data_IF_997248097121
#
_entry.id   IF_997248097121
#
_cell.length_a   1.000
_cell.length_b   1.000
_cell.length_c   1.000
_cell.angle_alpha   90.00
_cell.angle_beta   90.00
_cell.angle_gamma   90.00
#
_symmetry.space_group_name_H-M   'P 1'
#
loop_
_entity.id
_entity.type
_entity.pdbx_description
1 polymer ?
#
# COMPACT_ATOMS: atom_id res chain seq x y z
N UNK A 1 -39.87 65.76 12.23
CA UNK A 1 -41.35 65.04 12.15
C UNK A 1 -41.94 64.71 11.59
N UNK A 2 -42.43 63.36 11.35
CA UNK A 2 -43.18 62.23 12.09
C UNK A 2 -43.74 61.49 10.35
N UNK A 3 -43.59 60.89 10.63
CA UNK A 3 -44.15 59.19 9.69
C UNK A 3 -45.52 59.26 9.41
N UNK A 4 -46.59 58.96 8.79
CA UNK A 4 -47.70 58.13 8.66
C UNK A 4 -48.45 57.75 6.96
N UNK A 5 -49.29 56.74 6.73
CA UNK A 5 -48.89 55.03 6.57
C UNK A 5 -50.44 55.45 5.67
N UNK A 6 -50.46 53.79 4.85
CA UNK A 6 -51.41 52.97 4.35
C UNK A 6 -51.97 53.78 3.55
N UNK A 7 -52.69 53.43 2.29
CA UNK A 7 -53.20 52.22 2.15
C UNK A 7 -53.58 51.90 0.54
N UNK A 8 -53.13 50.67 0.06
CA UNK A 8 -53.68 50.32 -1.93
C UNK A 8 -54.19 48.95 -1.34
N UNK A 9 -55.59 49.20 -1.84
CA UNK A 9 -56.26 47.56 -1.57
C UNK A 9 -56.94 47.21 -2.93
N UNK A 10 -56.12 46.05 -3.63
CA UNK A 10 -57.08 45.61 -4.15
C UNK A 10 -57.25 44.05 -4.38
N UNK A 11 -57.57 43.13 -3.58
CA UNK A 11 -58.95 42.64 -4.02
C UNK A 11 -58.55 41.93 -5.40
N UNK A 12 -58.47 40.21 -4.96
CA UNK A 12 -58.95 39.08 -5.34
C UNK A 12 -58.61 38.63 -6.45
N UNK A 13 -58.17 37.75 -6.77
CA UNK A 13 -58.06 37.23 -7.54
C UNK A 13 -57.18 35.77 -7.79
N UNK A 14 -57.30 34.63 -7.30
CA UNK A 14 -56.29 33.18 -7.94
C UNK A 14 -55.74 32.33 -7.04
N UNK A 15 -56.06 31.79 -5.94
CA UNK A 15 -55.40 31.39 -5.16
C UNK A 15 -54.58 29.82 -5.75
N UNK A 16 -53.96 30.19 -6.40
CA UNK A 16 -52.95 29.06 -7.17
C UNK A 16 -51.70 28.77 -5.51
N UNK A 17 -52.47 28.21 -4.75
CA UNK A 17 -50.80 27.47 -4.09
C UNK A 17 -49.77 26.70 -4.67
N UNK A 18 -49.03 27.14 -5.32
CA UNK A 18 -47.72 26.84 -5.68
C UNK A 18 -46.73 26.73 -4.51
N UNK A 19 -47.40 25.52 -3.40
CA UNK A 19 -46.22 25.35 -2.64
C UNK A 19 -44.99 24.23 -3.84
N UNK A 20 -43.78 25.00 -4.07
CA UNK A 20 -43.07 23.76 -4.09
C UNK A 20 -42.80 23.33 -2.83
N UNK A 21 -42.29 21.68 -3.25
CA UNK A 21 -42.80 20.61 -1.91
C UNK A 21 -41.49 20.97 -1.04
N UNK A 22 -42.14 20.79 0.07
CA UNK A 22 -41.30 21.26 1.23
C UNK A 22 -40.48 20.03 1.62
N UNK A 23 -39.20 20.63 1.06
CA UNK A 23 -38.15 19.37 0.92
C UNK A 23 -37.63 19.44 2.64
N UNK A 24 -38.19 18.52 3.06
CA UNK A 24 -37.71 18.05 4.53
C UNK A 24 -36.63 17.86 4.51
N UNK A 25 -35.36 18.12 5.72
CA UNK A 25 -34.17 18.06 5.84
C UNK A 25 -33.78 16.42 6.47
N UNK A 26 -32.80 16.10 5.76
CA UNK A 26 -32.40 15.00 6.28
C UNK A 26 -32.16 14.56 7.55
N UNK A 27 -32.01 13.67 8.13
CA UNK A 27 -31.20 12.82 9.85
C UNK A 27 -30.53 11.86 8.76
N UNK A 28 -30.08 11.04 10.32
CA UNK A 28 -28.76 10.11 10.50
C UNK A 28 -29.01 9.94 11.93
N UNK A 29 -29.84 8.56 12.04
CA UNK A 29 -30.30 8.19 13.94
C UNK A 29 -28.85 7.16 13.99
N UNK A 30 -28.57 6.25 13.46
CA UNK A 30 -27.45 5.41 13.24
C UNK A 30 -26.93 4.82 12.14
N UNK A 31 -25.83 4.01 12.44
CA UNK A 31 -25.60 3.71 10.99
C UNK A 31 -24.67 2.07 11.41
N UNK A 32 -24.64 0.82 10.45
CA UNK A 32 -23.88 -0.04 10.90
C UNK A 32 -23.61 -0.59 9.98
N UNK A 33 -22.28 -1.32 10.49
CA UNK A 33 -21.35 -1.71 11.27
C UNK A 33 -21.34 0.04 11.74
N UNK A 34 -20.58 0.02 12.89
CA UNK A 34 -20.43 1.51 13.65
C UNK A 34 -18.56 1.07 13.47
N UNK A 35 -18.23 0.42 12.95
CA UNK A 35 -16.67 0.32 12.61
C UNK A 35 -16.17 -0.65 11.45
N UNK A 36 -15.25 -0.39 10.55
CA UNK A 36 -14.42 -1.12 9.68
C UNK A 36 -13.38 -0.45 9.23
N UNK A 37 -12.89 -1.11 8.13
CA UNK A 37 -12.07 -0.77 7.29
C UNK A 37 -12.17 0.09 5.97
N UNK A 38 -11.60 0.69 5.09
CA UNK A 38 -11.93 0.82 3.35
C UNK A 38 -12.51 -0.36 2.79
N UNK A 39 -13.62 0.27 2.30
CA UNK A 39 -14.29 -0.63 1.97
C UNK A 39 -15.51 -1.60 2.53
N UNK A 40 -15.77 -1.21 3.70
CA UNK A 40 -16.83 -1.22 4.27
C UNK A 40 -17.57 -1.32 3.77
N UNK A 41 -18.86 -1.90 3.62
CA UNK A 41 -20.91 -1.75 3.08
C UNK A 41 -20.88 -1.05 4.28
N UNK A 42 -21.63 0.45 4.81
CA UNK A 42 -22.50 0.84 5.83
C UNK A 42 -23.61 0.55 5.57
N UNK A 43 -24.72 0.20 6.16
CA UNK A 43 -25.71 0.94 6.35
C UNK A 43 -26.21 1.99 7.11
N UNK A 44 -26.81 3.00 6.26
CA UNK A 44 -27.19 4.62 7.40
C UNK A 44 -28.85 4.71 7.21
N UNK A 45 -29.43 4.70 8.95
CA UNK A 45 -30.86 4.55 8.55
C UNK A 45 -31.12 6.52 9.18
N UNK A 46 -31.64 6.76 8.92
CA UNK A 46 -32.18 8.32 9.04
C UNK A 46 -33.79 8.35 8.23
N UNK A 47 -34.07 9.55 8.10
CA UNK A 47 -35.24 10.30 7.90
C UNK A 47 -34.27 10.94 6.48
N UNK A 48 -35.81 11.61 5.45
CA UNK A 48 -35.79 12.10 4.40
C UNK A 48 -34.29 11.83 3.71
N UNK A 49 -34.06 10.59 3.24
CA UNK A 49 -32.34 10.52 2.27
C UNK A 49 -32.58 10.01 0.83
N UNK A 50 -34.68 10.34 0.78
CA UNK A 50 -34.25 10.82 -0.45
C UNK A 50 -33.67 11.50 -1.49
N UNK A 51 -33.50 10.93 -2.52
CA UNK A 51 -32.49 11.85 -3.33
C UNK A 51 -31.13 12.09 -2.93
N UNK A 52 -30.81 11.63 -2.37
CA UNK A 52 -29.50 12.00 -1.67
C UNK A 52 -28.51 12.02 -2.74
N UNK A 53 -26.96 13.09 -3.13
CA UNK A 53 -26.37 13.38 -3.57
C UNK A 53 -25.21 13.08 -3.43
N UNK A 54 -24.42 13.43 -2.19
CA UNK A 54 -23.12 12.67 -1.57
C UNK A 54 -23.73 11.97 -0.26
N UNK A 55 -22.67 11.10 0.17
CA UNK A 55 -22.32 10.30 1.30
C UNK A 55 -20.76 10.36 1.86
N UNK A 56 -20.19 10.60 2.62
CA UNK A 56 -19.13 11.08 3.41
C UNK A 56 -18.25 10.75 4.28
N UNK A 57 -17.74 10.18 4.69
CA UNK A 57 -17.20 9.62 5.80
C UNK A 57 -15.80 10.30 6.36
N UNK A 58 -15.76 11.06 7.05
CA UNK A 58 -15.01 12.30 8.06
C UNK A 58 -14.66 13.12 6.36
N UNK A 59 -15.10 13.73 6.31
CA UNK A 59 -15.01 14.59 4.64
C UNK A 59 -14.39 13.85 3.48
N UNK A 60 -14.48 12.50 3.38
CA UNK A 60 -14.08 11.94 2.80
C UNK A 60 -15.19 11.45 1.60
N UNK A 61 -15.63 11.73 0.44
CA UNK A 61 -16.63 11.48 -0.55
C UNK A 61 -16.50 9.62 -0.67
N UNK A 62 -17.55 9.26 -0.47
CA UNK A 62 -18.02 7.51 -0.51
C UNK A 62 -17.97 7.22 -2.18
N UNK A 63 -17.00 6.20 -2.76
CA UNK A 63 -17.05 5.88 -3.99
C UNK A 63 -18.39 5.67 -4.35
N UNK A 64 -19.17 5.05 -3.69
CA UNK A 64 -20.66 4.26 -3.69
C UNK A 64 -21.23 4.50 -2.65
N UNK A 65 -22.51 4.74 -3.28
CA UNK A 65 -23.75 4.62 -1.94
C UNK A 65 -25.35 4.36 -3.33
N UNK A 66 -26.18 3.62 -2.61
CA UNK A 66 -27.41 3.28 -2.70
C UNK A 66 -28.35 3.70 -2.19
N UNK A 67 -29.41 4.40 -2.80
CA UNK A 67 -30.55 4.98 -1.82
C UNK A 67 -31.24 4.09 -1.75
N UNK A 68 -31.74 3.73 -0.66
CA UNK A 68 -32.78 2.39 -0.78
C UNK A 68 -34.07 2.75 -0.41
N UNK A 69 -34.41 3.52 0.51
CA UNK A 69 -35.41 4.27 0.58
C UNK A 69 -35.48 5.55 1.26
N UNK A 70 -36.82 6.29 1.59
CA UNK A 70 -36.47 7.45 2.29
C UNK A 70 -35.99 7.63 3.70
N UNK A 71 -35.79 6.46 4.65
CA UNK A 71 -35.09 5.97 5.67
C UNK A 71 -33.99 5.44 5.59
N UNK A 72 -33.27 4.41 4.55
CA UNK A 72 -32.50 3.96 4.59
C UNK A 72 -31.37 4.13 3.16
N UNK A 73 -30.02 4.45 3.73
CA UNK A 73 -28.84 4.13 2.44
C UNK A 73 -27.98 3.10 3.02
N UNK A 74 -27.28 2.55 1.84
CA UNK A 74 -25.99 2.08 1.83
C UNK A 74 -25.06 2.87 0.73
N UNK A 75 -23.70 2.70 1.71
CA UNK A 75 -22.29 3.17 1.34
C UNK A 75 -20.94 3.07 1.55
N UNK A 76 -20.28 2.94 0.52
CA UNK A 76 -18.92 2.06 1.15
C UNK A 76 -17.77 2.80 1.60
N UNK A 77 -17.13 2.29 2.54
CA UNK A 77 -15.99 3.25 3.03
C UNK A 77 -15.25 3.69 1.91
N UNK A 78 -14.47 5.25 1.75
CA UNK A 78 -13.49 4.87 0.70
C UNK A 78 -12.70 5.18 1.28
N UNK A 79 -10.93 4.97 0.40
CA UNK A 79 -9.82 5.19 0.27
C UNK A 79 -9.25 6.36 1.24
N UNK A 80 -8.32 6.84 2.19
CA UNK A 80 -8.08 7.66 2.65
C UNK A 80 -9.24 8.20 3.94
N UNK A 81 -10.11 7.37 4.12
CA UNK A 81 -11.08 7.62 5.62
C UNK A 81 -10.06 7.48 6.47
N UNK A 82 -10.53 8.80 7.48
CA UNK A 82 -10.22 8.49 8.94
C UNK A 82 -11.04 8.23 10.06
N UNK A 83 -11.38 7.61 11.11
CA UNK A 83 -12.13 7.59 12.11
C UNK A 83 -12.86 9.38 12.08
N UNK A 84 -14.28 9.51 11.99
CA UNK A 84 -15.40 10.37 11.73
C UNK A 84 -16.44 10.44 11.62
N UNK A 85 -16.83 11.27 11.84
CA UNK A 85 -18.63 11.48 11.40
C UNK A 85 -19.19 10.79 9.71
N UNK A 86 -20.51 10.26 9.58
CA UNK A 86 -20.80 10.31 8.77
C UNK A 86 -21.64 11.73 7.96
N UNK A 87 -21.71 12.01 6.67
CA UNK A 87 -22.57 13.15 6.21
C UNK A 87 -23.47 12.51 5.80
N UNK A 88 -24.56 13.61 4.98
CA UNK A 88 -25.27 12.73 3.89
C UNK A 88 -25.96 13.99 3.65
N UNK A 89 -25.90 14.70 2.16
CA UNK A 89 -26.33 15.52 1.55
C UNK A 89 -27.55 14.98 0.40
N UNK A 90 -28.62 15.59 0.61
CA UNK A 90 -29.78 15.90 -0.15
C UNK A 90 -30.61 17.46 -0.63
N UNK A 91 -31.48 17.22 -1.19
CA UNK A 91 -31.62 18.61 -1.81
C UNK A 91 -32.49 19.37 -0.16
N UNK A 92 -33.03 18.57 0.86
CA UNK A 92 -33.55 19.32 1.77
C UNK A 92 -32.29 20.11 2.90
N UNK A 93 -30.74 19.89 2.60
CA UNK A 93 -29.52 20.41 3.18
C UNK A 93 -29.23 18.87 3.69
N UNK A 94 -27.93 19.07 4.47
CA UNK A 94 -26.92 18.09 5.14
C UNK A 94 -27.28 17.66 6.30
N UNK A 95 -26.80 16.69 6.82
CA UNK A 95 -27.43 15.84 8.39
C UNK A 95 -25.88 15.14 8.36
N UNK A 96 -25.01 15.07 9.42
CA UNK A 96 -24.10 13.97 10.11
C UNK A 96 -24.34 13.41 11.36
N UNK A 97 -24.10 12.81 11.25
CA UNK A 97 -24.14 11.33 12.20
C UNK A 97 -23.80 11.92 13.85
N UNK A 98 -23.75 11.42 14.48
CA UNK A 98 -24.00 11.93 16.21
C UNK A 98 -22.76 11.09 16.60
N UNK A 99 -22.59 9.83 16.05
CA UNK A 99 -21.46 9.32 16.59
C UNK A 99 -20.30 9.17 15.01
N UNK A 100 -19.34 8.67 15.52
CA UNK A 100 -18.23 8.86 14.68
C UNK A 100 -18.01 7.08 13.91
N UNK A 101 -17.68 7.06 12.69
CA UNK A 101 -17.60 5.27 12.23
C UNK A 101 -15.94 5.20 12.14
N UNK A 102 -15.65 4.12 13.35
CA UNK A 102 -14.48 4.12 13.53
C UNK A 102 -13.72 3.26 12.11
N UNK A 103 -12.85 3.91 11.31
CA UNK A 103 -12.42 3.23 10.31
C UNK A 103 -11.04 2.61 11.08
N UNK A 104 -11.11 1.15 11.42
CA UNK A 104 -10.01 0.06 11.69
C UNK A 104 -9.29 -0.05 10.85
N UNK A 105 -7.79 0.27 10.63
CA UNK A 105 -7.09 -0.64 9.84
C UNK A 105 -7.51 -1.79 9.95
N UNK A 106 -8.21 -2.83 9.42
CA UNK A 106 -7.99 -4.05 9.69
C UNK A 106 -6.57 -4.94 9.33
N UNK A 107 -6.59 -5.43 10.58
CA UNK A 107 -5.48 -5.94 11.01
C UNK A 107 -6.22 -7.67 9.69
N UNK A 108 -5.58 -7.99 8.65
CA UNK A 108 -6.44 -8.97 8.16
C UNK A 108 -6.35 -10.18 8.40
N UNK A 109 -7.24 -11.03 8.89
CA UNK A 109 -6.73 -12.10 9.66
C UNK A 109 -6.19 -13.48 8.18
N UNK A 110 -5.16 -13.28 7.72
CA UNK A 110 -4.21 -13.24 7.07
C UNK A 110 -2.80 -13.07 7.05
N UNK A 111 -1.98 -13.45 6.66
CA UNK A 111 -0.71 -12.85 6.64
C UNK A 111 -0.55 -11.85 5.50
N UNK A 112 0.30 -10.95 5.77
CA UNK A 112 0.67 -9.98 5.17
C UNK A 112 2.46 -9.91 5.06
N UNK A 113 3.24 -11.22 5.15
CA UNK A 113 4.39 -12.16 4.63
C UNK A 113 4.13 -12.24 3.20
N UNK A 114 4.86 -11.58 1.89
CA UNK A 114 4.93 -11.96 0.57
C UNK A 114 6.10 -12.98 0.45
N UNK A 115 6.00 -14.43 0.60
CA UNK A 115 6.93 -15.41 0.48
C UNK A 115 6.87 -16.12 -1.05
N UNK A 116 8.01 -16.94 -0.89
CA UNK A 116 7.70 -17.82 -2.17
C UNK A 116 5.90 -18.11 -2.69
N UNK A 117 5.13 -18.66 -1.72
CA UNK A 117 4.04 -19.12 -1.91
C UNK A 117 2.91 -18.05 -3.16
N UNK A 118 3.07 -16.54 -2.66
CA UNK A 118 2.85 -15.56 -3.42
C UNK A 118 3.50 -14.60 -4.27
N UNK A 119 4.91 -15.24 -4.83
CA UNK A 119 5.88 -14.65 -5.42
C UNK A 119 5.71 -15.29 -6.72
N UNK A 120 4.68 -15.10 -7.47
CA UNK A 120 3.95 -15.65 -8.65
C UNK A 120 3.08 -15.11 -9.63
N UNK A 121 3.39 -15.42 -10.70
CA UNK A 121 2.21 -15.02 -11.86
C UNK A 121 1.06 -14.87 -12.13
N UNK A 122 1.09 -16.85 -11.55
CA UNK A 122 -0.87 -16.71 -11.14
C UNK A 122 -1.61 -16.44 -10.47
N UNK A 123 -0.51 -15.84 -9.25
CA UNK A 123 -0.74 -15.32 -8.08
C UNK A 123 -1.05 -14.00 -7.78
N UNK A 124 -0.57 -12.91 -8.70
CA UNK A 124 -0.59 -11.77 -9.51
C UNK A 124 -1.99 -11.59 -9.90
N UNK A 125 -2.34 -12.55 -11.02
CA UNK A 125 -3.02 -12.63 -11.60
C UNK A 125 -4.79 -12.49 -11.31
N UNK A 126 -4.71 -13.15 -9.55
CA UNK A 126 -5.99 -13.07 -9.04
C UNK A 126 -6.15 -11.88 -8.41
N UNK A 127 -5.38 -10.63 -8.05
CA UNK A 127 -5.58 -9.38 -7.67
C UNK A 127 -6.45 -8.87 -8.63
N UNK A 128 -7.31 -7.91 -7.85
CA UNK A 128 -8.35 -7.42 -8.37
C UNK A 128 -7.53 -5.94 -9.04
N UNK A 129 -8.39 -6.04 -10.15
CA UNK A 129 -7.88 -4.58 -10.86
C UNK A 129 -8.41 -3.62 -10.65
N UNK A 130 -8.87 -2.64 -9.24
CA UNK A 130 -9.63 -2.03 -8.29
C UNK A 130 -8.19 -1.76 -7.22
N UNK A 131 -7.47 -3.02 -6.51
CA UNK A 131 -6.53 -2.55 -6.09
C UNK A 131 -4.87 -2.14 -6.58
N UNK A 132 -4.81 -2.74 -8.14
CA UNK A 132 -4.31 -2.51 -8.35
C UNK A 132 -4.24 -0.95 -9.06
N UNK A 133 -5.19 -0.67 -9.40
CA UNK A 133 -5.37 1.23 -9.58
C UNK A 133 -5.27 1.96 -8.85
N UNK A 134 -5.28 1.40 -6.79
CA UNK A 134 -5.30 1.95 -5.96
C UNK A 134 -3.44 2.10 -5.68
N UNK A 135 -3.53 1.04 -5.65
CA UNK A 135 -1.47 0.99 -5.91
C UNK A 135 -1.14 1.45 -6.67
N UNK A 136 -1.03 1.57 -8.34
CA UNK A 136 -0.62 2.24 -8.99
C UNK A 136 -1.09 3.95 -9.45
N UNK A 137 -1.75 4.38 -8.74
CA UNK A 137 -2.31 5.79 -8.58
C UNK A 137 -2.62 6.40 -7.04
N UNK A 138 -2.52 5.69 -5.95
CA UNK A 138 -2.26 6.72 -4.45
C UNK A 138 -1.13 6.40 -4.32
N UNK A 139 -0.30 5.32 -4.42
CA UNK A 139 1.34 5.63 -4.13
C UNK A 139 2.36 6.04 -4.58
N UNK A 140 2.99 6.67 -3.47
CA UNK A 140 4.20 7.41 -3.54
C UNK A 140 5.72 5.90 -2.63
N UNK A 141 6.57 5.48 -3.52
CA UNK A 141 7.06 4.49 -2.85
C UNK A 141 8.59 4.96 -2.35
N UNK A 142 9.22 4.93 -1.86
CA UNK A 142 10.75 4.99 -1.46
C UNK A 142 10.95 3.90 -1.17
N UNK A 143 11.94 3.46 -1.89
CA UNK A 143 12.67 2.31 -1.71
C UNK A 143 14.72 2.69 -1.87
N UNK A 144 14.84 2.04 -0.86
CA UNK A 144 16.26 2.45 -0.57
C UNK A 144 17.27 1.31 -0.10
N UNK A 145 17.79 1.53 -1.24
CA UNK A 145 18.71 -0.26 -1.27
C UNK A 145 20.35 -0.04 -1.98
N UNK A 146 20.66 -1.58 -2.07
CA UNK A 146 22.30 -1.84 -2.99
C UNK A 146 21.90 -3.12 -3.74
N UNK A 147 22.93 -3.64 -4.16
CA UNK A 147 22.97 -4.56 -5.06
C UNK A 147 22.31 -5.33 -5.28
N UNK A 148 21.82 -6.26 -4.47
CA UNK A 148 20.95 -7.26 -4.02
C UNK A 148 19.16 -6.79 -4.21
N UNK A 149 18.70 -5.87 -3.92
CA UNK A 149 17.91 -4.89 -3.60
C UNK A 149 17.38 -4.50 -5.40
N UNK A 150 18.43 -4.16 -6.56
CA UNK A 150 17.91 -4.49 -7.88
C UNK A 150 17.14 -5.42 -8.19
N UNK A 151 16.89 -6.56 -7.58
CA UNK A 151 15.91 -7.30 -7.91
C UNK A 151 14.93 -7.09 -7.99
N UNK A 152 14.23 -6.41 -6.85
CA UNK A 152 13.00 -5.82 -6.82
C UNK A 152 12.69 -4.46 -8.02
N UNK A 153 13.39 -3.85 -8.28
CA UNK A 153 13.50 -2.70 -9.12
C UNK A 153 13.48 -3.18 -10.49
N UNK A 154 14.59 -4.05 -11.22
CA UNK A 154 14.59 -4.65 -12.04
C UNK A 154 13.17 -5.36 -12.83
N UNK A 155 12.38 -6.41 -11.63
CA UNK A 155 12.05 -7.26 -11.82
C UNK A 155 10.45 -6.08 -12.10
N UNK A 156 10.13 -4.95 -11.39
CA UNK A 156 9.36 -3.99 -11.29
C UNK A 156 9.45 -3.39 -12.61
N UNK A 157 10.33 -3.10 -13.03
CA UNK A 157 10.76 -2.13 -14.23
C UNK A 157 10.29 -3.04 -15.86
N UNK A 158 10.63 -4.50 -15.93
CA UNK A 158 9.96 -5.22 -17.29
C UNK A 158 8.56 -5.88 -16.85
N UNK A 159 7.98 -5.43 -15.79
CA UNK A 159 6.68 -6.32 -15.58
C UNK A 159 5.69 -5.86 -16.51
N UNK A 160 5.72 -4.33 -16.75
CA UNK A 160 4.78 -3.60 -17.76
C UNK A 160 4.92 -4.04 -19.16
N UNK A 161 6.30 -5.20 -19.31
CA UNK A 161 6.57 -5.84 -20.73
C UNK A 161 6.10 -6.99 -20.73
N UNK A 162 5.43 -7.75 -20.02
CA UNK A 162 5.47 -9.01 -19.40
C UNK A 162 4.48 -9.30 -20.57
N UNK A 163 2.69 -9.31 -19.76
CA UNK A 163 1.79 -9.55 -21.01
C UNK A 163 0.41 -8.53 -21.51
N UNK A 164 -0.34 -8.79 -22.07
CA UNK A 164 -1.22 -7.72 -23.05
C UNK A 164 -1.91 -6.88 -22.02
N UNK A 165 -1.98 -5.39 -21.26
CA UNK A 165 -2.56 -4.92 -20.30
C UNK A 165 -1.93 -4.47 -19.10
N UNK A 166 -0.62 -5.51 -19.11
CA UNK A 166 0.74 -5.08 -17.99
C UNK A 166 1.08 -3.32 -18.06
N UNK A 167 1.40 -2.84 -19.33
CA UNK A 167 1.95 -1.64 -19.23
C UNK A 167 0.99 -0.56 -18.72
N UNK A 168 -0.65 -0.96 -18.86
CA UNK A 168 -1.63 0.03 -17.98
C UNK A 168 -2.07 -0.76 -16.75
N UNK A 169 -1.86 -1.84 -16.03
CA UNK A 169 -1.52 -2.40 -14.77
C UNK A 169 -0.95 -2.01 -13.80
N UNK A 170 0.75 -2.35 -14.59
CA UNK A 170 1.87 -2.28 -13.32
C UNK A 170 2.80 -1.32 -14.23
N UNK A 171 2.63 -0.80 -14.79
CA UNK A 171 3.51 0.79 -15.19
C UNK A 171 4.18 1.36 -14.22
N UNK A 172 5.19 2.04 -13.79
CA UNK A 172 5.74 3.18 -13.30
C UNK A 172 6.69 3.87 -13.78
N UNK A 173 6.62 4.83 -12.98
CA UNK A 173 7.66 6.30 -13.26
C UNK A 173 8.57 6.18 -11.76
N UNK A 174 10.15 5.98 -12.72
CA UNK A 174 11.01 5.95 -11.55
C UNK A 174 11.82 7.60 -11.58
N UNK A 175 11.92 7.83 -9.78
CA UNK A 175 12.80 9.01 -9.90
C UNK A 175 12.19 10.44 -10.53
N UNK A 176 11.01 10.37 -11.03
CA UNK A 176 10.63 11.42 -11.85
C UNK A 176 10.28 12.53 -11.04
N UNK A 177 10.95 13.82 -11.32
CA UNK A 177 10.24 15.20 -11.07
C UNK A 177 8.74 15.69 -10.81
N UNK A 178 7.85 14.79 -11.48
CA UNK A 178 6.19 14.42 -11.01
C UNK A 178 5.95 13.79 -11.47
N UNK A 179 5.54 13.16 -10.46
CA UNK A 179 4.33 11.33 -10.83
C UNK A 179 3.60 11.59 -12.31
N UNK A 180 3.56 10.16 -12.71
CA UNK A 180 2.53 9.83 -13.62
C UNK A 180 1.17 9.44 -12.65
N UNK A 181 -0.03 10.02 -12.93
CA UNK A 181 -1.17 9.91 -12.28
C UNK A 181 -1.58 8.42 -12.49
N UNK A 182 -1.18 7.52 -13.69
CA UNK A 182 -1.56 6.69 -14.22
C UNK A 182 -0.70 5.89 -13.95
N UNK A 183 0.67 5.96 -13.28
CA UNK A 183 1.73 4.90 -12.47
C UNK A 183 1.85 4.54 -11.57
N UNK A 184 2.60 3.66 -11.10
CA UNK A 184 3.07 3.72 -9.31
C UNK A 184 4.35 4.77 -9.68
N UNK A 185 4.35 5.39 -8.64
CA UNK A 185 5.34 6.42 -8.40
C UNK A 185 6.24 5.84 -7.47
N UNK A 186 7.63 5.77 -7.73
CA UNK A 186 8.67 4.93 -7.47
C UNK A 186 10.47 5.74 -7.38
N UNK A 187 10.41 5.86 -5.79
CA UNK A 187 11.44 6.62 -5.57
C UNK A 187 12.64 5.47 -5.23
N UNK A 188 13.53 5.13 -6.80
CA UNK A 188 14.43 3.97 -6.05
C UNK A 188 15.93 4.36 -5.52
N UNK A 189 16.30 3.96 -5.09
CA UNK A 189 17.29 4.57 -4.38
C UNK A 189 17.87 6.12 -4.04
N UNK A 190 16.87 7.13 -4.23
CA UNK A 190 16.64 8.30 -3.54
C UNK A 190 17.01 8.37 -2.49
N UNK A 191 17.36 7.74 -1.18
CA UNK A 191 17.82 8.43 0.19
C UNK A 191 19.19 8.57 -0.08
N UNK A 192 20.32 7.79 -0.66
CA UNK A 192 21.40 7.78 -0.89
C UNK A 192 22.28 7.47 -0.13
N UNK A 193 23.50 7.78 0.19
CA UNK A 193 23.95 7.92 1.52
C UNK A 193 24.67 7.11 1.96
N UNK A 194 25.50 7.01 3.87
CA UNK A 194 26.03 6.16 3.93
C UNK A 194 25.13 4.98 4.29
N UNK A 195 23.86 4.96 4.65
CA UNK A 195 23.22 3.84 4.87
C UNK A 195 22.20 3.86 3.73
N UNK A 196 22.38 3.72 2.60
CA UNK A 196 21.57 3.34 1.77
C UNK A 196 21.07 1.55 1.83
N UNK A 197 21.65 1.00 2.81
CA UNK A 197 21.77 -0.88 3.09
C UNK A 197 21.50 -1.14 4.13
N UNK A 198 20.33 -1.69 4.85
CA UNK A 198 20.34 -2.28 6.05
C UNK A 198 21.66 -3.11 6.77
N UNK A 199 22.43 -2.99 5.73
CA UNK A 199 23.63 -4.38 5.96
C UNK A 199 24.55 -3.01 7.01
N UNK A 200 24.93 -1.82 6.13
CA UNK A 200 25.06 -0.54 6.76
C UNK A 200 25.03 -0.24 8.19
N UNK A 201 23.32 -0.01 8.26
CA UNK A 201 23.42 0.61 9.33
C UNK A 201 23.36 -0.16 10.68
N UNK A 202 23.74 -1.09 11.20
CA UNK A 202 24.71 -1.37 12.08
C UNK A 202 25.67 -0.78 12.91
N UNK A 203 26.27 -0.12 11.73
CA UNK A 203 27.34 1.28 12.43
C UNK A 203 26.71 1.28 13.54
N UNK A 204 25.77 2.14 13.09
CA UNK A 204 25.13 3.61 13.61
C UNK A 204 23.09 3.41 13.61
N UNK A 205 22.25 2.89 14.11
CA UNK A 205 20.94 2.62 13.81
C UNK A 205 20.01 3.97 13.90
N UNK A 206 20.78 5.02 15.02
CA UNK A 206 20.49 6.05 15.23
C UNK A 206 20.57 7.36 13.71
N UNK A 207 22.05 7.25 13.75
CA UNK A 207 21.84 7.84 12.15
C UNK A 207 21.15 7.32 11.43
N UNK A 208 21.38 5.76 10.85
CA UNK A 208 20.26 5.45 9.94
C UNK A 208 19.05 6.54 10.04
N UNK A 209 18.34 6.13 11.05
CA UNK A 209 16.99 7.00 11.27
C UNK A 209 16.85 8.46 11.18
N UNK A 210 17.82 9.05 11.36
CA UNK A 210 17.87 10.56 11.10
C UNK A 210 18.44 10.62 9.90
N UNK A 211 18.88 9.81 9.07
CA UNK A 211 18.50 9.76 7.72
C UNK A 211 16.88 9.79 7.32
N UNK A 212 16.26 8.87 7.34
CA UNK A 212 15.38 8.60 7.12
C UNK A 212 14.35 9.95 7.22
N UNK A 213 14.60 10.20 8.18
CA UNK A 213 13.84 11.16 9.09
C UNK A 213 14.22 12.58 7.83
N UNK A 214 15.58 12.91 7.67
CA UNK A 214 16.00 14.15 6.63
C UNK A 214 15.17 14.04 5.65
N UNK A 215 14.68 12.44 4.94
CA UNK A 215 14.23 12.40 4.03
C UNK A 215 12.79 12.80 3.62
N UNK A 216 11.77 12.29 5.26
CA UNK A 216 10.45 12.47 5.25
C UNK A 216 10.65 13.49 6.04
N UNK A 217 10.64 14.15 6.27
CA UNK A 217 10.82 15.66 6.94
C UNK A 217 11.43 16.80 5.48
N UNK A 218 11.65 16.39 4.58
CA UNK A 218 12.08 17.01 3.36
C UNK A 218 10.62 17.26 2.93
N UNK A 219 10.31 18.65 2.39
CA UNK A 219 8.92 18.86 1.96
C UNK A 219 8.56 18.52 0.52
N UNK A 220 9.52 18.33 -0.51
CA UNK A 220 9.90 17.67 -1.80
C UNK A 220 9.36 16.16 -1.72
N UNK A 221 9.36 15.61 -0.52
CA UNK A 221 9.05 14.13 -0.66
C UNK A 221 7.63 14.10 0.21
N UNK A 222 6.78 15.09 0.41
CA UNK A 222 5.82 15.01 1.29
C UNK A 222 4.65 14.09 0.97
N UNK A 223 4.54 13.72 -0.11
CA UNK A 223 3.46 12.88 -0.77
C UNK A 223 3.38 10.88 -0.55
N UNK A 224 5.40 10.69 -0.24
CA UNK A 224 5.69 9.42 0.21
C UNK A 224 5.13 8.84 0.78
N UNK A 225 4.30 7.82 1.03
CA UNK A 225 3.37 6.94 2.00
C UNK A 225 3.85 5.29 1.71
N UNK A 226 4.70 5.18 1.00
CA UNK A 226 5.33 3.54 1.35
C UNK A 226 6.67 3.49 1.23
N UNK A 227 7.39 2.92 2.18
CA UNK A 227 8.44 2.88 2.61
C UNK A 227 9.28 1.52 2.89
N UNK A 228 10.18 1.62 2.09
CA UNK A 228 11.17 -0.06 2.41
C UNK A 228 12.46 -0.11 2.06
N UNK A 229 13.41 -1.00 2.54
CA UNK A 229 14.64 -1.13 2.30
C UNK A 229 15.14 -2.26 1.96
N UNK A 230 16.32 -2.96 1.48
CA UNK A 230 16.61 -4.34 1.18
C UNK A 230 17.86 -4.42 2.10
N UNK A 231 18.32 -5.50 2.55
CA UNK A 231 19.85 -5.65 3.45
C UNK A 231 20.56 -6.41 2.01
N UNK A 232 21.66 -6.00 1.28
CA UNK A 232 23.04 -7.00 0.51
C UNK A 232 23.08 -8.06 1.62
N UNK A 233 23.25 -7.90 2.75
CA UNK A 233 23.35 -9.58 3.07
C UNK A 233 23.14 -9.34 5.07
N UNK A 234 22.33 -10.00 5.66
CA UNK A 234 22.06 -10.24 7.14
C UNK A 234 22.41 -10.33 7.91
N UNK A 235 23.77 -11.35 7.65
CA UNK A 235 24.52 -12.57 8.45
C UNK A 235 25.53 -11.79 9.26
N UNK A 236 25.34 -11.90 10.39
CA UNK A 236 25.57 -11.41 11.53
C UNK A 236 24.76 -10.48 11.79
N UNK A 237 24.21 -9.70 11.13
CA UNK A 237 23.49 -8.21 11.41
C UNK A 237 22.40 -8.14 12.60
N UNK A 238 22.11 -7.03 13.39
CA UNK A 238 21.18 -7.40 14.50
C UNK A 238 19.92 -6.96 13.83
N UNK A 239 19.10 -7.86 13.64
CA UNK A 239 17.82 -8.06 13.25
C UNK A 239 17.28 -7.19 14.93
N UNK A 240 16.97 -7.20 15.49
CA UNK A 240 16.29 -6.46 17.08
C UNK A 240 16.45 -5.40 16.87
N UNK A 241 17.76 -4.64 16.69
CA UNK A 241 17.89 -3.24 16.52
C UNK A 241 17.30 -2.40 15.17
N UNK A 242 17.07 -3.59 14.12
CA UNK A 242 16.09 -3.17 12.70
C UNK A 242 14.58 -2.88 13.26
N UNK A 243 14.00 -4.16 13.58
CA UNK A 243 12.80 -4.12 14.53
C UNK A 243 12.63 -2.86 15.54
N UNK A 244 13.37 -2.85 16.27
CA UNK A 244 13.24 -1.44 17.25
C UNK A 244 13.69 -0.16 16.08
N UNK A 245 14.36 -0.26 15.71
CA UNK A 245 14.17 0.95 14.36
C UNK A 245 13.33 1.28 13.54
N UNK A 246 12.93 0.37 13.02
CA UNK A 246 11.34 0.43 12.34
C UNK A 246 10.10 0.53 12.98
N UNK A 247 10.27 0.13 14.49
CA UNK A 247 9.10 0.45 14.63
C UNK A 247 8.98 1.91 15.56
N UNK A 248 10.17 2.16 16.25
CA UNK A 248 10.12 3.62 16.20
C UNK A 248 9.87 4.61 14.82
N UNK A 249 10.17 4.26 13.63
CA UNK A 249 9.92 5.45 12.63
C UNK A 249 8.74 4.87 12.79
N UNK A 250 7.77 3.80 12.73
CA UNK A 250 6.38 3.70 12.57
C UNK A 250 5.42 4.47 13.62
N UNK A 251 5.87 4.72 15.04
CA UNK A 251 5.55 5.66 15.90
C UNK A 251 5.94 6.96 15.41
N UNK A 252 6.96 6.89 14.54
CA UNK A 252 6.68 8.89 13.92
C UNK A 252 6.21 8.99 13.08
N UNK A 253 6.08 8.39 12.15
CA UNK A 253 5.55 8.72 10.37
C UNK A 253 4.30 7.54 10.02
N UNK A 254 4.20 6.87 11.16
CA UNK A 254 2.72 6.12 10.69
C UNK A 254 1.50 6.84 10.68
N UNK A 255 0.26 5.53 10.71
CA UNK A 255 -0.75 6.50 11.10
C UNK A 255 -0.95 6.40 12.41
N UNK A 256 -1.41 7.93 12.29
CA UNK A 256 -1.45 8.32 14.07
C UNK A 256 -0.22 8.59 14.77
N UNK A 257 1.01 8.79 14.13
CA UNK A 257 2.46 8.75 13.99
C UNK A 257 2.67 10.52 14.97
N UNK A 258 3.55 10.12 15.65
CA UNK A 258 4.43 11.61 16.41
C UNK A 258 4.46 12.83 15.48
N UNK A 259 4.76 12.40 14.32
CA UNK A 259 4.89 13.70 13.45
C UNK A 259 3.54 13.80 12.36
N UNK A 260 2.41 12.68 12.69
CA UNK A 260 1.75 13.28 11.53
C UNK A 260 0.47 13.98 12.06
N UNK A 261 0.15 15.16 10.81
CA UNK A 261 -1.06 15.85 11.21
C UNK A 261 -0.53 17.29 11.55
N UNK A 262 -1.50 18.20 11.93
CA UNK A 262 -0.65 19.48 11.98
C UNK A 262 -0.70 20.12 13.23
N UNK A 263 -0.16 21.31 13.54
CA UNK A 263 0.67 21.87 14.59
C UNK A 263 2.04 21.62 15.22
N UNK A 264 2.40 22.27 16.33
CA UNK A 264 3.89 22.03 16.53
C UNK A 264 4.47 20.51 16.40
N UNK A 265 5.55 20.22 15.81
CA UNK A 265 6.12 19.19 15.97
C UNK A 265 5.92 18.09 15.12
N UNK A 266 4.64 18.88 14.46
CA UNK A 266 4.16 17.32 13.12
C UNK A 266 4.91 18.41 11.90
N UNK A 267 5.81 17.37 10.89
CA UNK A 267 6.30 17.28 10.01
C UNK A 267 5.32 16.74 8.57
N UNK A 268 4.66 16.00 9.13
CA UNK A 268 3.58 15.65 7.45
C UNK A 268 2.44 15.34 7.95
N UNK A 269 1.51 15.78 6.80
CA UNK A 269 0.29 15.20 7.13
C UNK A 269 -0.08 13.65 6.39
N UNK A 270 0.64 13.31 5.62
CA UNK A 270 0.85 12.08 4.75
C UNK A 270 1.62 10.98 5.63
N UNK A 271 0.95 9.82 6.06
CA UNK A 271 1.55 9.05 7.29
C UNK A 271 2.14 7.85 5.92
N UNK A 272 3.48 6.77 6.52
CA UNK A 272 3.83 6.50 5.73
C UNK A 272 3.59 4.85 6.11
N UNK A 273 3.35 3.79 5.49
CA UNK A 273 3.21 2.57 5.41
C UNK A 273 5.07 1.82 5.21
N UNK A 274 5.32 1.46 6.14
CA UNK A 274 6.97 0.93 6.04
C UNK A 274 6.36 -0.81 6.15
N UNK A 275 7.27 -1.16 5.17
CA UNK A 275 7.31 -2.60 4.73
C UNK A 275 8.60 -3.28 5.32
N UNK A 276 8.33 -4.33 6.00
CA UNK A 276 9.89 -4.88 6.41
C UNK A 276 10.45 -5.90 5.39
N UNK A 277 11.58 -6.71 5.51
CA UNK A 277 12.13 -6.93 3.97
C UNK A 277 13.17 -7.84 5.32
N UNK A 278 13.26 -9.18 4.34
CA UNK A 278 14.06 -10.28 5.13
C UNK A 278 15.31 -9.98 3.89
N UNK A 279 17.04 -10.25 4.64
CA UNK A 279 18.12 -10.69 3.99
C UNK A 279 17.96 -11.88 2.65
N UNK A 280 18.84 -12.15 2.48
CA UNK A 280 18.80 -13.33 0.97
C UNK A 280 19.85 -14.79 1.44
N UNK A 281 19.44 -15.97 0.67
CA UNK A 281 20.09 -16.83 1.12
C UNK A 281 21.59 -16.58 0.54
N UNK A 282 22.52 -17.59 1.41
CA UNK A 282 23.91 -17.07 1.47
C UNK A 282 24.67 -18.52 0.57
N UNK A 283 23.69 -19.41 0.35
CA UNK A 283 24.87 -20.93 0.57
C UNK A 283 24.76 -21.65 1.59
N UNK A 284 25.29 -22.40 1.81
CA UNK A 284 25.64 -23.38 2.88
C UNK A 284 25.73 -22.93 4.00
N UNK A 285 25.59 -21.35 4.75
CA UNK A 285 25.70 -20.65 5.82
C UNK A 285 24.31 -20.09 5.93
N UNK A 286 22.88 -20.25 5.61
CA UNK A 286 22.09 -20.05 6.03
C UNK A 286 21.60 -20.26 7.16
N UNK A 287 21.74 -20.93 7.80
CA UNK A 287 21.70 -21.38 9.39
C UNK A 287 22.32 -21.51 11.02
N UNK A 288 21.86 -20.99 11.81
CA UNK A 288 22.24 -20.85 13.13
C UNK A 288 22.24 -19.15 13.39
N UNK A 289 22.29 -19.17 14.93
CA UNK A 289 22.27 -17.43 15.00
C UNK A 289 23.14 -16.21 14.76
N UNK A 290 22.33 -15.43 14.42
CA UNK A 290 22.89 -14.33 13.25
C UNK A 290 22.82 -14.94 11.52
N UNK A 291 22.57 -16.13 11.22
CA UNK A 291 22.49 -16.24 9.68
C UNK A 291 21.04 -16.16 8.91
N UNK A 292 21.09 -16.17 7.65
CA UNK A 292 19.74 -15.32 7.00
C UNK A 292 18.40 -16.26 7.27
N UNK A 293 18.58 -17.41 7.39
CA UNK A 293 17.13 -18.51 7.69
C UNK A 293 16.42 -17.57 9.30
N UNK A 294 17.17 -17.75 10.22
CA UNK A 294 17.53 -17.90 11.58
C UNK A 294 16.68 -16.07 11.97
N UNK A 295 17.15 -15.57 10.29
CA UNK A 295 17.04 -13.96 10.84
C UNK A 295 15.83 -13.26 10.49
N UNK A 296 15.62 -14.23 8.97
CA UNK A 296 14.52 -13.77 8.43
C UNK A 296 13.36 -14.17 9.16
N UNK A 297 13.56 -15.21 9.65
CA UNK A 297 12.20 -15.47 10.97
C UNK A 297 12.05 -14.75 11.30
N UNK A 298 13.13 -13.99 12.57
CA UNK A 298 12.60 -13.08 13.54
C UNK A 298 12.03 -12.38 12.96
N UNK A 299 12.36 -11.28 11.48
CA UNK A 299 11.72 -10.48 11.20
C UNK A 299 9.96 -11.09 10.68
N UNK A 300 10.06 -12.03 10.14
CA UNK A 300 8.40 -12.75 9.53
C UNK A 300 8.07 -13.34 11.38
N UNK A 301 8.37 -13.58 12.00
CA UNK A 301 7.84 -13.55 13.38
C UNK A 301 7.05 -12.51 14.30
N UNK A 302 8.09 -10.96 13.74
CA UNK A 302 7.42 -10.17 14.72
C UNK A 302 6.35 -9.37 13.90
N UNK A 303 6.52 -9.25 12.03
CA UNK A 303 5.54 -9.13 11.23
C UNK A 303 4.06 -9.63 11.59
N UNK A 304 4.27 -10.77 11.80
CA UNK A 304 3.20 -11.52 11.73
C UNK A 304 2.66 -11.37 13.19
N UNK A 305 3.15 -11.04 14.71
CA UNK A 305 2.68 -10.98 15.36
C UNK A 305 2.07 -9.11 15.93
N UNK A 306 2.64 -8.02 15.03
CA UNK A 306 2.15 -6.92 14.71
C UNK A 306 1.10 -6.83 13.70
N UNK A 307 0.96 -7.54 12.91
CA UNK A 307 0.24 -7.10 11.51
C UNK A 307 0.96 -6.60 10.59
N UNK A 308 2.34 -6.00 10.59
CA UNK A 308 3.15 -5.56 9.71
C UNK A 308 3.42 -6.45 8.44
N UNK A 309 3.30 -5.44 7.25
CA UNK A 309 3.84 -5.76 5.50
C UNK A 309 5.28 -6.09 5.69
N UNK A 310 5.76 -7.55 5.34
CA UNK A 310 6.98 -8.12 4.74
C UNK A 310 7.35 -8.79 3.44
N UNK A 311 8.38 -8.27 3.11
CA UNK A 311 8.57 -9.40 2.11
C UNK A 311 9.92 -10.30 2.05
N UNK A 312 9.30 -11.57 2.37
CA UNK A 312 10.42 -12.37 2.85
C UNK A 312 11.22 -12.76 1.42
N UNK A 313 11.82 -12.68 1.07
CA UNK A 313 13.30 -12.76 0.15
C UNK A 313 14.03 -13.85 0.64
N UNK A 314 14.16 -14.20 1.75
CA UNK A 314 14.87 -16.03 1.67
C UNK A 314 14.02 -16.64 1.52
N UNK A 315 13.18 -16.90 2.05
CA UNK A 315 12.10 -17.63 1.62
C UNK A 315 11.73 -17.95 -0.08
N UNK A 316 11.71 -16.49 -0.94
CA UNK A 316 11.99 -16.28 -2.32
C UNK A 316 13.09 -17.43 -2.71
N UNK A 317 14.05 -16.63 -1.96
CA UNK A 317 15.50 -16.97 -2.95
C UNK A 317 15.49 -19.07 -2.32
N UNK A 318 15.14 -19.27 -1.76
CA UNK A 318 15.13 -20.57 -1.04
C UNK A 318 14.42 -21.75 -1.46
N UNK A 319 13.52 -21.41 -2.05
CA UNK A 319 12.52 -22.18 -2.58
C UNK A 319 12.48 -22.09 -3.93
N UNK A 320 12.78 -23.26 -4.58
CA UNK A 320 12.22 -23.31 -5.90
C UNK A 320 10.98 -22.89 -6.90
N UNK A 321 10.38 -23.06 -7.99
CA UNK A 321 9.22 -23.09 -8.45
C UNK A 321 8.47 -23.47 -8.20
N UNK A 322 8.56 -25.31 -7.92
CA UNK A 322 7.49 -25.90 -7.12
C UNK A 322 7.41 -26.03 -5.77
N UNK A 323 8.17 -24.96 -4.90
CA UNK A 323 8.08 -25.13 -3.77
C UNK A 323 8.91 -25.96 -2.80
N UNK A 324 9.79 -26.69 -3.66
CA UNK A 324 10.59 -27.46 -2.90
C UNK A 324 11.76 -26.14 -2.47
N UNK A 325 11.98 -26.67 -0.84
CA UNK A 325 12.97 -26.32 -0.34
C UNK A 325 14.45 -26.47 0.04
N UNK A 326 15.43 -25.59 -0.61
CA UNK A 326 17.56 -26.09 -0.48
C UNK A 326 17.70 -24.86 0.42
N UNK A 327 17.97 -25.58 1.99
CA UNK A 327 18.66 -25.23 2.89
C UNK A 327 20.10 -24.37 2.53
N UNK A 328 20.84 -25.14 1.36
CA UNK A 328 22.36 -25.00 1.18
C UNK A 328 22.73 -23.60 -0.01
N UNK A 329 21.29 -23.06 -0.47
CA UNK A 329 21.03 -22.51 -1.69
C UNK A 329 21.81 -20.96 -1.08
N UNK A 330 22.18 -20.50 -2.57
CA UNK A 330 22.41 -19.28 -2.65
C UNK A 330 22.01 -18.06 -3.17
N UNK A 331 22.55 -16.73 -3.10
CA UNK A 331 21.36 -15.57 -3.66
C UNK A 331 20.92 -16.03 -5.14
N UNK A 332 22.05 -16.55 -6.27
CA UNK A 332 22.05 -16.91 -7.17
C UNK A 332 21.06 -18.39 -7.88
N UNK A 333 20.35 -18.61 -6.49
CA UNK A 333 19.48 -20.20 -6.95
C UNK A 333 20.08 -21.41 -6.79
N UNK A 334 21.73 -21.41 -6.59
CA UNK A 334 22.68 -22.57 -6.62
C UNK A 334 22.93 -23.21 -5.30
N UNK A 335 22.16 -24.61 -5.68
CA UNK A 335 22.37 -25.63 -4.62
C UNK A 335 22.88 -26.85 -4.81
N UNK A 336 23.66 -27.25 -3.73
CA UNK A 336 24.57 -28.58 -4.25
C UNK A 336 23.07 -29.63 -4.11
N UNK A 337 22.52 -29.89 -2.88
CA UNK A 337 21.44 -30.90 -2.73
C UNK A 337 20.60 -30.35 -4.04
N UNK A 338 20.27 -29.66 -4.59
CA UNK A 338 19.54 -29.61 -6.17
C UNK A 338 20.44 -30.14 -7.02
N UNK A 339 21.64 -29.88 -6.93
CA UNK A 339 22.98 -30.17 -8.18
C UNK A 339 23.21 -29.37 -9.16
N UNK A 340 22.31 -27.58 -8.85
CA UNK A 340 22.66 -26.91 -9.82
C UNK A 340 22.26 -25.67 -9.69
N UNK A 341 21.40 -25.01 -10.51
CA UNK A 341 20.30 -23.83 -10.50
C UNK A 341 19.00 -23.87 -10.85
N UNK A 342 18.81 -23.72 -9.81
CA UNK A 342 17.10 -24.61 -9.99
C UNK A 342 16.39 -22.86 -10.83
N UNK A 343 16.60 -21.84 -10.41
CA UNK A 343 16.49 -20.86 -11.46
C UNK A 343 16.60 -21.25 -13.10
N UNK A 344 17.79 -21.41 -13.09
CA UNK A 344 18.54 -21.53 -14.78
C UNK A 344 17.64 -22.86 -15.61
N UNK A 345 17.63 -23.89 -14.55
CA UNK A 345 17.06 -25.42 -15.03
C UNK A 345 15.59 -24.86 -15.25
N UNK A 346 15.11 -24.02 -14.46
CA UNK A 346 13.28 -23.59 -14.91
C UNK A 346 13.45 -23.06 -16.17
N UNK A 347 13.72 -21.49 -16.34
CA UNK A 347 13.44 -21.15 -16.86
C UNK A 347 14.45 -21.06 -18.20
N UNK A 348 15.25 -22.21 -18.75
CA UNK A 348 16.04 -22.82 -19.75
C UNK A 348 14.43 -23.37 -20.47
N UNK A 349 13.42 -24.11 -19.85
CA UNK A 349 12.61 -25.27 -20.17
C UNK A 349 11.25 -24.43 -20.50
N UNK A 350 11.01 -22.78 -19.93
CA UNK A 350 9.85 -22.02 -19.66
C UNK A 350 10.16 -21.18 -21.16
N UNK A 351 8.86 -20.54 -21.23
CA UNK A 351 8.71 -19.82 -22.49
C UNK A 351 8.56 -18.02 -22.29
N UNK A 352 10.12 -17.07 -22.71
CA UNK A 352 9.97 -15.90 -22.48
C UNK A 352 8.48 -15.06 -22.94
N UNK A 353 8.11 -14.12 -22.43
CA UNK A 353 6.77 -13.38 -22.53
C UNK A 353 5.97 -14.34 -22.74
N UNK A 354 5.37 -15.29 -21.95
CA UNK A 354 4.52 -16.38 -21.06
C UNK A 354 4.40 -16.79 -19.75
N UNK A 355 5.74 -17.28 -19.40
CA UNK A 355 6.11 -17.96 -17.85
C UNK A 355 7.04 -16.89 -17.12
N UNK A 356 7.77 -16.26 -18.00
CA UNK A 356 8.83 -14.88 -17.22
C UNK A 356 9.25 -14.07 -18.28
N UNK A 357 9.63 -12.90 -18.22
CA UNK A 357 9.86 -11.49 -18.34
C UNK A 357 11.33 -11.34 -18.16
N UNK A 358 11.71 -10.07 -19.15
CA UNK A 358 12.88 -9.96 -19.52
C UNK A 358 13.29 -8.78 -18.53
N UNK A 359 13.96 -8.60 -17.27
CA UNK A 359 14.34 -7.73 -16.12
C UNK A 359 14.84 -6.59 -16.92
N UNK A 360 14.51 -4.96 -16.95
CA UNK A 360 15.25 -3.88 -17.25
C UNK A 360 15.78 -2.74 -15.96
N UNK A 361 16.74 -2.17 -16.60
CA UNK A 361 17.80 -1.34 -15.61
C UNK A 361 16.81 -0.28 -15.00
N UNK A 362 16.06 -0.03 -16.42
CA UNK A 362 14.46 1.21 -15.71
C UNK A 362 13.56 0.89 -16.56
N UNK A 363 12.22 1.95 -16.23
CA UNK A 363 11.38 2.00 -16.96
C UNK A 363 11.65 2.35 -18.47
N UNK A 364 11.36 1.25 -19.32
CA UNK A 364 11.30 0.71 -21.17
C UNK A 364 12.78 1.18 -20.92
N UNK A 365 13.88 1.38 -20.50
CA UNK A 365 15.86 0.84 -20.45
C UNK A 365 16.04 -0.68 -20.87
N UNK A 366 16.96 -1.06 -20.59
CA UNK A 366 17.77 -1.90 -21.08
C UNK A 366 17.73 -3.49 -20.68
N UNK A 367 17.66 -4.54 -21.48
CA UNK A 367 17.15 -5.91 -20.23
C UNK A 367 18.66 -6.01 -19.45
N UNK A 368 18.27 -6.24 -18.33
CA UNK A 368 19.77 -6.63 -17.34
C UNK A 368 19.20 -7.10 -16.57
N UNK A 369 20.07 -7.94 -15.75
CA UNK A 369 20.27 -8.55 -14.11
C UNK A 369 20.36 -8.01 -13.10
N UNK A 370 19.73 -8.34 -12.45
CA UNK A 370 20.05 -7.66 -10.94
C UNK A 370 21.33 -8.29 -10.66
N UNK A 371 21.84 -6.91 -9.16
CA UNK A 371 23.29 -7.47 -9.23
C UNK A 371 23.29 -8.47 -8.57
N UNK A 372 23.61 -10.08 -8.60
CA UNK A 372 23.84 -11.37 -7.53
C UNK A 372 22.90 -12.00 -8.24
N UNK A 373 22.59 -11.87 -9.64
CA UNK A 373 22.00 -12.85 -10.30
C UNK A 373 22.10 -13.13 -11.70
N UNK A 374 21.72 -14.43 -11.78
CA UNK A 374 21.70 -14.66 -13.57
C UNK A 374 20.80 -15.13 -14.14
N UNK A 375 19.68 -15.32 -13.48
CA UNK A 375 18.12 -15.68 -13.94
C UNK A 375 17.34 -14.55 -14.00
N UNK A 376 16.64 -14.00 -14.97
CA UNK A 376 15.53 -12.96 -14.30
C UNK A 376 14.40 -13.19 -13.81
N UNK A 377 13.79 -14.62 -13.45
CA UNK A 377 12.98 -15.15 -12.80
C UNK A 377 13.39 -14.90 -11.61
N UNK A 378 13.77 -14.96 -11.18
CA UNK A 378 14.64 -14.48 -9.47
C UNK A 378 13.97 -12.64 -9.05
N UNK A 379 14.33 -12.23 -10.26
CA UNK A 379 13.77 -10.54 -9.97
C UNK A 379 12.08 -10.65 -10.13
N UNK A 380 11.75 -11.22 -11.38
CA UNK A 380 10.37 -11.80 -11.60
C UNK A 380 9.61 -12.00 -10.63
N UNK A 381 9.73 -12.77 -9.65
CA UNK A 381 9.10 -13.36 -8.27
C UNK A 381 9.29 -12.18 -7.34
N UNK A 382 10.06 -11.94 -7.11
CA UNK A 382 10.00 -10.49 -6.29
C UNK A 382 9.32 -9.34 -6.49
N UNK A 383 9.67 -9.40 -8.07
CA UNK A 383 8.26 -8.02 -8.50
C UNK A 383 6.98 -8.13 -8.23
N UNK A 384 6.63 -9.83 -8.37
CA UNK A 384 5.02 -10.68 -8.25
C UNK A 384 4.98 -10.20 -6.68
N UNK A 385 6.08 -10.63 -5.89
CA UNK A 385 5.56 -10.20 -4.36
C UNK A 385 5.68 -8.86 -3.92
N UNK A 386 6.07 -7.77 -4.52
CA UNK A 386 6.22 -6.47 -4.20
C UNK A 386 4.76 -6.19 -4.61
N UNK A 387 3.98 -6.25 -6.18
CA UNK A 387 2.72 -5.91 -6.70
C UNK A 387 1.76 -6.62 -5.56
N UNK A 388 2.11 -7.80 -5.22
CA UNK A 388 1.05 -8.16 -4.33
C UNK A 388 1.17 -7.50 -2.77
N UNK A 389 2.31 -7.13 -2.63
CA UNK A 389 2.24 -6.45 -1.07
C UNK A 389 1.48 -4.90 -1.33
N UNK A 390 1.66 -4.33 -2.41
CA UNK A 390 1.02 -2.57 -2.84
C UNK A 390 -0.70 -3.37 -2.65
N UNK A 391 -1.01 -4.55 -3.07
CA UNK A 391 -2.25 -4.50 -3.28
C UNK A 391 -2.72 -4.88 -1.66
N UNK A 392 -2.21 -5.56 -0.93
CA UNK A 392 -2.87 -5.68 0.25
C UNK A 392 -2.67 -4.43 0.99
N UNK A 393 -1.66 -3.23 0.85
CA UNK A 393 -1.82 -2.40 1.50
C UNK A 393 -2.49 -0.91 0.84
N UNK A 394 -3.29 -1.40 -0.29
CA UNK A 394 -4.37 -1.25 -0.95
C UNK A 394 -5.63 -1.37 -0.48
N UNK A 395 -5.90 -2.10 0.67
CA UNK A 395 -7.24 -2.78 1.53
C UNK A 395 -7.28 -4.34 0.91
N UNK A 396 -6.62 -4.86 -0.21
CA UNK A 396 -7.09 -6.16 -0.56
C UNK A 396 -6.67 -7.42 0.95
N UNK A 397 -7.77 -8.09 0.27
CA UNK A 397 -7.60 -9.67 1.95
C UNK A 397 -7.07 -10.24 1.66
N UNK A 398 -6.28 -10.78 0.31
CA UNK A 398 -5.90 -11.67 -0.66
C UNK A 398 -7.05 -12.65 -0.97
N UNK A 399 -7.81 -12.86 -1.28
CA UNK A 399 -9.29 -13.74 -1.86
C UNK A 399 -9.09 -12.72 -3.72
N UNK A 400 -9.25 -13.94 -4.47
CA UNK A 400 -9.42 -13.84 -5.88
C UNK A 400 -10.68 -13.07 -6.00
#
# INVERSE_FOLDING_TARGET
MVSLLFMSNCSGGGGGNDGAPEVSSPTITSFNPISGPVGTLVTITGTNLTGATSIEFHGTTATSFTVVNATQITATVPSGTTTGTITASTPGGTATSSGSFTVTTTPATGSYIADHTVAKDSVLRTIPNAYINTARTTFHVAYNHTSHGTHVSYGVYGLPGFKTGDATKFGVTMNAAAADPTKLDFHDNEIGGTYSDLSTADADWAAWRDQVRAYLDNAANADINVMMWSWCDITGHSVPSYLSSMQTLIDEYGSGGTKIGTGTGKTRTTSVTFIFMTGHAVGDANTGAGNPRDQAKLITDYCTAHGYYCIDYYAIDSHAMDDTYYEDVNDDAVSTTYGGNFYQDWQTVHILGTDWYNNLDSPGGSVSYGQHNTQHITANRKSFAFWWMLARIAGWDGNP
#
